data_IF_346542345969
#
_entry.id   IF_346542345969
#
_cell.length_a   1.000
_cell.length_b   1.000
_cell.length_c   1.000
_cell.angle_alpha   90.00
_cell.angle_beta   90.00
_cell.angle_gamma   90.00
#
_symmetry.space_group_name_H-M   'P 1'
#
loop_
_entity.id
_entity.type
_entity.pdbx_description
1 polymer ?
#
# COMPACT_ATOMS: atom_id res chain seq x y z
N UNK A 1 4.58 -12.66 -14.86
CA UNK A 1 3.91 -12.27 -13.99
C UNK A 1 2.71 -11.47 -13.48
N UNK A 2 1.88 -11.62 -12.67
CA UNK A 2 0.47 -11.11 -12.18
C UNK A 2 0.38 -10.88 -11.26
N UNK A 3 -0.29 -9.44 -11.41
CA UNK A 3 -0.31 -8.86 -9.86
C UNK A 3 -1.70 -8.30 -9.83
N UNK A 4 -2.42 -8.60 -8.74
CA UNK A 4 -3.94 -8.18 -8.90
C UNK A 4 -4.04 -7.28 -7.47
N UNK A 5 -4.78 -5.95 -7.77
CA UNK A 5 -4.38 -5.43 -6.88
C UNK A 5 -5.87 -4.96 -6.55
N UNK A 6 -6.69 -4.91 -5.33
CA UNK A 6 -7.97 -3.98 -4.51
C UNK A 6 -7.79 -3.32 -4.18
N UNK A 7 -7.97 -1.95 -4.16
CA UNK A 7 -8.10 -0.58 -3.80
C UNK A 7 -9.38 -0.23 -3.48
N UNK A 8 -9.70 0.03 -1.94
CA UNK A 8 -10.74 0.43 -1.59
C UNK A 8 -10.96 1.16 -0.50
N UNK A 9 -11.95 2.20 -0.41
CA UNK A 9 -12.26 3.64 0.68
C UNK A 9 -13.33 3.86 0.27
N UNK A 10 -13.08 4.80 1.28
CA UNK A 10 -14.66 5.99 1.31
C UNK A 10 -14.13 6.96 0.13
N UNK A 11 -15.10 7.41 -0.49
CA UNK A 11 -14.80 8.86 -1.33
C UNK A 11 -14.30 9.97 -0.94
N UNK A 12 -13.04 10.63 -1.54
CA UNK A 12 -12.20 11.39 -1.39
C UNK A 12 -10.97 11.37 -0.75
N UNK A 13 -10.86 10.43 -0.34
CA UNK A 13 -8.91 9.60 -0.14
C UNK A 13 -8.59 9.16 -1.49
N UNK A 14 -8.88 9.09 -2.63
CA UNK A 14 -8.47 9.46 -3.63
C UNK A 14 -7.78 7.70 -4.12
N UNK A 15 -8.69 6.49 -3.84
CA UNK A 15 -8.70 5.48 -4.04
C UNK A 15 -8.41 5.26 -5.56
N UNK A 16 -9.36 6.26 -6.33
CA UNK A 16 -9.54 5.66 -7.72
C UNK A 16 -8.02 6.55 -8.23
N UNK A 17 -7.98 7.32 -8.18
CA UNK A 17 -6.54 8.53 -8.43
C UNK A 17 -5.36 7.22 -8.01
N UNK A 18 -5.34 6.55 -6.88
CA UNK A 18 -4.15 5.47 -6.70
C UNK A 18 -3.77 4.99 -7.67
N UNK A 19 -5.27 3.93 -8.05
CA UNK A 19 -5.33 2.68 -8.84
C UNK A 19 -4.86 3.25 -10.15
N UNK A 20 -5.07 4.76 -10.55
CA UNK A 20 -4.54 4.78 -11.87
C UNK A 20 -3.62 5.17 -12.01
N UNK A 21 -2.69 6.20 -11.02
CA UNK A 21 -1.37 6.19 -10.43
C UNK A 21 -0.38 4.55 -11.01
N UNK A 22 -0.80 3.67 -10.25
CA UNK A 22 0.06 2.07 -10.16
C UNK A 22 -0.28 2.11 -11.65
N UNK A 23 -1.63 2.35 -12.25
CA UNK A 23 -1.26 1.48 -13.70
C UNK A 23 -0.78 2.19 -14.55
N UNK A 24 -0.47 3.90 -14.61
CA UNK A 24 0.24 4.25 -15.64
C UNK A 24 2.08 4.17 -14.98
N UNK A 25 2.39 4.03 -14.45
CA UNK A 25 3.50 3.15 -13.50
C UNK A 25 3.78 2.15 -14.25
N UNK A 26 3.05 1.33 -14.32
CA UNK A 26 3.31 -0.12 -15.19
C UNK A 26 3.14 0.00 -16.25
N UNK A 27 2.62 0.79 -17.18
CA UNK A 27 2.52 1.31 -18.45
C UNK A 27 3.98 1.59 -18.83
N UNK A 28 4.49 2.56 -18.14
CA UNK A 28 6.15 2.77 -18.28
C UNK A 28 7.00 1.87 -17.86
N UNK A 29 6.69 0.68 -17.93
CA UNK A 29 7.28 -0.48 -17.72
C UNK A 29 7.02 -1.31 -18.85
N UNK A 30 6.38 -0.97 -19.72
CA UNK A 30 5.64 -2.04 -20.41
C UNK A 30 4.82 -3.20 -20.46
N UNK A 31 3.75 -3.07 -19.37
CA UNK A 31 3.15 -4.17 -18.64
C UNK A 31 1.56 -3.65 -19.23
N UNK A 32 1.02 -5.21 -19.29
CA UNK A 32 -0.78 -5.13 -19.50
C UNK A 32 -0.94 -4.69 -18.11
N UNK A 33 -1.94 -3.66 -18.30
CA UNK A 33 -2.85 -3.14 -17.09
C UNK A 33 -4.36 -3.02 -17.42
N UNK A 34 -4.86 -3.38 -16.79
CA UNK A 34 -6.49 -3.29 -16.56
C UNK A 34 -7.01 -2.16 -15.30
N UNK A 35 -7.63 -1.65 -15.54
CA UNK A 35 -8.16 0.03 -14.47
C UNK A 35 -9.42 -0.54 -14.35
N UNK A 36 -10.36 -1.16 -13.65
CA UNK A 36 -11.74 -1.61 -13.15
C UNK A 36 -12.32 -0.32 -11.94
N UNK A 37 -12.76 0.81 -12.31
CA UNK A 37 -13.41 1.45 -10.80
C UNK A 37 -14.69 1.25 -10.85
N UNK A 38 -15.09 1.54 -9.33
CA UNK A 38 -16.35 1.48 -9.22
C UNK A 38 -16.59 2.57 -8.09
N UNK A 39 -18.00 3.14 -8.20
CA UNK A 39 -18.35 3.94 -7.23
C UNK A 39 -19.62 4.39 -7.04
N UNK A 40 -20.15 4.81 -5.92
CA UNK A 40 -21.64 4.97 -5.81
C UNK A 40 -22.33 6.06 -6.27
N UNK A 41 -23.42 5.80 -6.74
CA UNK A 41 -24.22 7.23 -7.17
C UNK A 41 -24.31 8.40 -5.83
N UNK A 42 -23.74 8.24 -5.11
CA UNK A 42 -23.54 8.76 -3.70
C UNK A 42 -22.73 10.19 -3.80
N UNK A 43 -23.49 11.62 -3.61
CA UNK A 43 -22.49 12.71 -4.52
C UNK A 43 -20.96 12.93 -3.79
N UNK A 44 -21.33 12.63 -2.27
CA UNK A 44 -20.35 12.65 -1.21
C UNK A 44 -20.02 11.48 -0.37
N UNK A 45 -18.42 11.20 0.10
CA UNK A 45 -18.02 10.51 1.39
C UNK A 45 -18.82 8.40 0.58
N UNK A 46 -19.02 8.62 -0.73
CA UNK A 46 -19.66 6.95 -1.15
C UNK A 46 -18.66 6.23 -1.11
N UNK A 47 -19.03 4.99 -0.88
CA UNK A 47 -17.98 3.78 -1.35
C UNK A 47 -17.55 4.05 -2.79
N UNK A 48 -15.94 3.86 -2.36
CA UNK A 48 -15.52 3.87 -4.08
C UNK A 48 -14.15 2.81 -3.66
N UNK A 49 -13.69 1.82 -5.06
CA UNK A 49 -13.21 0.80 -5.24
C UNK A 49 -12.77 0.73 -6.96
N UNK A 50 -11.53 0.31 -6.74
CA UNK A 50 -10.79 -0.50 -7.81
C UNK A 50 -10.18 -1.72 -7.79
N UNK A 51 -10.30 -2.10 -8.81
CA UNK A 51 -9.56 -3.42 -9.30
C UNK A 51 -8.70 -2.92 -10.39
N UNK A 52 -7.07 -3.80 -10.03
CA UNK A 52 -6.09 -3.32 -11.11
C UNK A 52 -5.33 -4.50 -11.30
N UNK A 53 -5.06 -4.68 -12.42
CA UNK A 53 -4.78 -5.92 -12.74
C UNK A 53 -3.28 -5.20 -13.72
N UNK A 54 -2.07 -6.01 -13.12
CA UNK A 54 -0.69 -5.91 -14.04
C UNK A 54 -0.11 -6.95 -14.66
N UNK A 55 -0.15 -7.08 -15.70
CA UNK A 55 0.63 -8.62 -16.21
C UNK A 55 1.58 -8.27 -16.85
N UNK A 56 2.63 -9.07 -17.34
CA UNK A 56 3.33 -9.01 -18.05
C UNK A 56 2.69 -10.05 -19.62
N UNK A 57 1.62 -10.47 -19.33
CA UNK A 57 1.14 -11.32 -20.55
C UNK A 57 -0.23 -10.90 -20.55
N UNK A 58 -1.52 -10.89 -21.67
CA UNK A 58 -2.40 -10.31 -22.28
C UNK A 58 -3.22 -10.89 -20.71
N UNK A 59 -4.06 -10.04 -20.19
CA UNK A 59 -4.80 -10.05 -19.46
C UNK A 59 -6.66 -10.28 -19.91
N UNK A 60 -7.00 -11.13 -19.53
CA UNK A 60 -8.16 -11.92 -19.64
C UNK A 60 -9.61 -11.05 -19.06
N UNK A 61 -9.47 -10.98 -17.92
CA UNK A 61 -10.31 -9.95 -17.15
C UNK A 61 -9.74 -8.88 -16.13
N UNK A 62 -10.35 -8.27 -16.06
CA UNK A 62 -9.72 -7.09 -15.08
C UNK A 62 -10.85 -7.18 -14.24
N UNK A 63 -11.63 -8.62 -13.25
CA UNK A 63 -12.26 -8.98 -12.37
C UNK A 63 -11.12 -9.10 -10.96
N UNK A 64 -10.89 -8.67 -9.96
CA UNK A 64 -10.10 -9.65 -9.15
C UNK A 64 -11.17 -10.49 -8.02
N UNK A 65 -11.12 -11.33 -7.66
CA UNK A 65 -11.53 -12.44 -7.09
C UNK A 65 -10.71 -12.77 -5.97
N UNK A 66 -9.69 -13.06 -6.15
CA UNK A 66 -8.60 -13.13 -4.96
C UNK A 66 -7.30 -12.47 -5.28
N UNK A 67 -7.37 -11.10 -4.68
CA UNK A 67 -5.73 -10.06 -4.65
C UNK A 67 -4.38 -10.70 -4.46
N UNK A 68 -3.30 -10.34 -4.77
CA UNK A 68 -2.43 -10.37 -4.15
C UNK A 68 -1.69 -9.49 -3.25
N UNK A 69 -2.74 -8.11 -3.47
CA UNK A 69 -2.39 -7.31 -2.63
C UNK A 69 -4.06 -6.41 -2.88
N UNK A 70 -4.24 -6.46 -1.32
CA UNK A 70 -5.80 -5.52 -1.04
C UNK A 70 -5.18 -4.55 0.02
N UNK A 71 -5.60 -3.10 -0.61
CA UNK A 71 -5.61 -1.82 -0.04
C UNK A 71 -6.49 -1.44 0.65
N UNK A 72 -6.87 -1.11 1.84
CA UNK A 72 -7.78 -0.39 2.77
C UNK A 72 -7.88 0.65 2.90
N UNK A 73 -8.24 1.71 2.71
CA UNK A 73 -8.09 2.91 3.60
C UNK A 73 -9.42 2.98 4.46
N UNK A 74 -9.89 2.50 5.08
CA UNK A 74 -11.22 2.54 6.39
C UNK A 74 -11.46 1.32 6.60
N UNK A 75 -12.26 1.41 7.90
CA UNK A 75 -13.02 -0.02 8.13
C UNK A 75 -14.22 -0.50 6.88
N UNK A 76 -14.71 0.48 6.56
CA UNK A 76 -15.90 -0.26 5.56
C UNK A 76 -15.39 -0.84 4.19
N UNK A 77 -14.21 -0.13 3.95
CA UNK A 77 -13.44 -1.30 3.05
C UNK A 77 -12.38 -2.47 3.19
N UNK A 78 -11.76 -2.39 4.77
CA UNK A 78 -11.53 -4.03 4.79
C UNK A 78 -12.96 -4.64 5.02
N UNK A 79 -13.88 -4.74 6.12
CA UNK A 79 -15.39 -5.23 6.02
C UNK A 79 -15.96 -6.03 4.88
N UNK A 80 -16.03 -5.19 3.67
CA UNK A 80 -16.47 -5.22 2.58
C UNK A 80 -14.96 -6.78 1.91
N UNK A 81 -13.98 -6.50 1.60
CA UNK A 81 -13.16 -7.08 0.98
C UNK A 81 -12.01 -8.20 1.93
N UNK A 82 -12.36 -8.06 3.35
CA UNK A 82 -11.65 -9.27 4.10
C UNK A 82 -11.53 -10.88 3.93
N UNK A 83 -12.67 -11.18 2.97
CA UNK A 83 -12.91 -12.54 2.55
C UNK A 83 -12.46 -13.16 1.53
N UNK A 84 -11.82 -11.84 0.73
CA UNK A 84 -10.95 -12.30 -0.37
C UNK A 84 -9.87 -12.78 0.20
N UNK A 85 -9.15 -12.02 1.00
CA UNK A 85 -7.84 -12.31 1.42
C UNK A 85 -7.18 -13.30 1.97
N UNK A 86 -6.57 -14.12 1.16
CA UNK A 86 -5.74 -15.68 0.94
C UNK A 86 -4.54 -15.21 1.41
N UNK A 87 -3.60 -16.29 1.88
CA UNK A 87 -2.84 -16.57 2.69
C UNK A 87 -1.24 -15.82 1.97
N UNK A 88 -1.46 -15.82 0.91
CA UNK A 88 -0.32 -15.23 0.04
C UNK A 88 -0.33 -13.66 -0.04
N UNK A 89 -1.84 -12.57 0.03
CA UNK A 89 -1.87 -11.63 0.17
C UNK A 89 -1.36 -10.98 0.47
N UNK A 90 -0.82 -9.49 0.60
CA UNK A 90 -0.48 -9.02 1.24
C UNK A 90 -1.33 -7.61 1.39
N UNK A 91 -1.68 -7.37 3.15
CA UNK A 91 -2.44 -5.99 3.44
C UNK A 91 -2.05 -4.93 3.35
N UNK A 92 -2.28 -3.62 3.19
CA UNK A 92 -1.80 -2.62 3.48
C UNK A 92 -3.13 -1.98 3.99
N UNK A 93 -2.93 -1.57 4.92
CA UNK A 93 -4.36 -0.94 5.42
C UNK A 93 -3.70 0.93 6.39
N UNK A 94 -4.80 2.19 5.93
CA UNK A 94 -4.51 3.13 6.70
C UNK A 94 -4.83 2.86 8.09
N UNK A 95 -4.28 2.73 9.10
CA UNK A 95 -4.00 3.05 10.42
C UNK A 95 -4.31 3.88 11.18
N UNK A 96 -5.00 5.01 10.34
CA UNK A 96 -5.03 6.07 11.24
C UNK A 96 -7.04 5.63 11.18
N UNK A 97 -7.42 5.02 10.37
CA UNK A 97 -9.21 4.65 10.17
C UNK A 97 -9.14 3.62 10.56
N UNK A 98 -8.32 2.34 10.33
CA UNK A 98 -8.91 0.79 10.44
C UNK A 98 -7.39 0.27 11.47
N UNK A 99 -8.18 -0.67 12.28
CA UNK A 99 -7.23 -1.77 12.87
C UNK A 99 -8.02 -3.04 12.15
N UNK A 100 -7.22 -3.47 11.49
CA UNK A 100 -7.77 -4.86 11.04
C UNK A 100 -7.04 -6.03 12.22
N UNK A 101 -8.39 -7.52 12.34
CA UNK A 101 -7.94 -8.04 13.07
C UNK A 101 -7.28 -9.10 12.08
N UNK A 102 -6.74 -8.84 10.73
CA UNK A 102 -6.14 -10.50 10.19
C UNK A 102 -4.68 -10.27 10.36
N UNK A 103 -4.62 -11.71 11.01
CA UNK A 103 -2.77 -11.35 11.49
C UNK A 103 -2.12 -12.63 10.75
N UNK A 104 -3.21 -13.45 9.90
CA UNK A 104 -2.40 -14.18 9.16
C UNK A 104 -1.80 -13.97 7.77
N UNK A 105 -1.24 -12.95 7.34
CA UNK A 105 -1.19 -12.25 6.52
C UNK A 105 -0.27 -11.61 6.36
N UNK A 106 1.05 -10.97 5.75
CA UNK A 106 2.26 -10.00 5.52
C UNK A 106 1.25 -8.38 5.91
N UNK A 107 0.97 -8.03 6.83
CA UNK A 107 -0.01 -6.75 7.32
C UNK A 107 1.10 -5.47 7.24
N UNK A 108 0.81 -4.43 6.44
CA UNK A 108 1.64 -3.03 6.22
C UNK A 108 0.11 -2.17 6.59
N UNK A 109 0.38 -1.83 8.35
CA UNK A 109 -0.33 -0.96 8.81
C UNK A 109 0.52 0.50 8.57
N UNK A 110 -0.44 1.49 8.21
CA UNK A 110 0.74 2.35 7.60
C UNK A 110 -0.48 3.54 8.12
N UNK A 111 -0.20 4.94 9.61
CA UNK A 111 -0.89 5.87 9.39
C UNK A 111 -0.88 6.93 8.33
N UNK A 112 -1.73 6.78 7.36
CA UNK A 112 -1.51 8.02 6.40
C UNK A 112 -2.26 8.96 6.52
N UNK A 113 -3.79 8.50 7.27
CA UNK A 113 -3.69 10.25 7.14
C UNK A 113 -3.62 11.20 8.01
N UNK A 114 -2.78 10.06 9.24
CA UNK A 114 -2.16 11.31 10.05
C UNK A 114 -0.74 12.08 9.42
N UNK A 115 -0.06 11.12 8.26
CA UNK A 115 1.44 12.03 8.25
C UNK A 115 0.86 12.75 6.95
N UNK A 116 -0.48 12.17 6.09
CA UNK A 116 -0.67 13.44 5.56
C UNK A 116 -1.03 14.85 6.29
N UNK A 117 -1.77 14.60 6.86
CA UNK A 117 -1.65 15.47 7.73
C UNK A 117 -1.04 16.66 8.42
N UNK A 118 -0.58 15.74 9.04
CA UNK A 118 1.26 16.57 9.53
C UNK A 118 2.10 17.69 8.40
N UNK A 119 2.08 17.01 6.85
CA UNK A 119 2.59 17.54 5.67
C UNK A 119 1.67 18.55 5.52
N UNK A 120 0.19 18.95 6.62
CA UNK A 120 -0.57 19.69 5.99
C UNK A 120 -1.21 19.64 4.29
N UNK A 121 -1.26 18.79 3.93
CA UNK A 121 -1.59 17.90 2.34
C UNK A 121 -2.53 16.68 2.87
N UNK A 122 -4.05 16.84 3.33
CA UNK A 122 -4.74 15.53 3.47
C UNK A 122 -4.89 15.17 2.31
N UNK A 123 -5.37 15.64 1.18
CA UNK A 123 -5.36 15.36 -0.33
C UNK A 123 -4.27 13.94 -0.68
N UNK A 124 -2.97 14.30 0.46
CA UNK A 124 -2.09 13.05 -0.22
C UNK A 124 -2.42 11.89 0.67
N UNK A 125 -3.49 11.54 0.92
CA UNK A 125 -3.13 10.03 1.67
C UNK A 125 -3.17 8.76 0.98
N UNK A 126 -3.39 9.11 -0.32
CA UNK A 126 -3.28 8.05 -1.49
C UNK A 126 -1.65 8.27 -2.17
N UNK A 127 -1.22 9.33 -1.97
CA UNK A 127 0.36 9.33 -2.44
C UNK A 127 1.14 8.82 -1.07
N UNK A 128 0.77 8.61 0.42
CA UNK A 128 1.71 8.33 1.55
C UNK A 128 1.35 6.68 0.55
N UNK A 129 0.33 5.95 0.60
CA UNK A 129 -0.33 5.02 0.28
C UNK A 129 0.58 4.28 -0.71
N UNK A 130 0.61 5.08 -2.07
CA UNK A 130 1.55 4.92 -3.15
C UNK A 130 2.73 4.76 -2.60
N UNK A 131 3.66 5.58 -1.81
CA UNK A 131 4.71 5.30 -1.44
C UNK A 131 5.32 3.78 -0.81
N UNK A 132 4.16 3.37 0.10
CA UNK A 132 4.16 2.13 0.87
C UNK A 132 4.29 1.65 -0.54
N UNK A 133 3.42 1.18 -1.01
CA UNK A 133 3.09 0.43 -1.95
C UNK A 133 4.20 0.13 -2.97
N UNK A 134 5.07 0.89 -3.71
CA UNK A 134 6.05 0.75 -4.38
C UNK A 134 7.43 -0.02 -3.30
N UNK A 135 7.69 0.34 -2.25
CA UNK A 135 8.60 -0.11 -1.30
C UNK A 135 7.92 -1.51 -1.07
N UNK A 136 7.05 -2.08 -0.79
CA UNK A 136 6.14 -3.40 -0.50
C UNK A 136 6.30 -4.13 -1.35
N UNK A 137 5.70 -3.62 -3.05
CA UNK A 137 5.53 -4.46 -3.81
C UNK A 137 6.95 -4.71 -4.84
N UNK A 138 7.86 -3.80 -4.76
CA UNK A 138 9.14 -3.66 -5.28
C UNK A 138 9.32 -4.14 -7.03
N UNK A 139 8.47 -4.04 -7.78
CA UNK A 139 7.78 -3.94 -9.35
C UNK A 139 9.00 -3.57 -9.75
N UNK A 140 8.52 -2.24 -9.81
CA UNK A 140 9.18 -0.69 -10.34
C UNK A 140 10.39 -0.01 -9.94
N UNK A 141 11.23 0.26 -10.74
CA UNK A 141 12.22 1.54 -10.30
C UNK A 141 11.52 3.20 -9.67
N UNK A 142 11.71 3.55 -8.59
CA UNK A 142 11.27 4.54 -8.26
C UNK A 142 11.11 5.68 -9.36
N UNK A 143 11.93 6.03 -10.20
CA UNK A 143 11.86 7.17 -11.01
C UNK A 143 10.90 7.18 -11.71
N UNK A 144 10.35 5.70 -12.05
CA UNK A 144 9.07 5.45 -13.06
C UNK A 144 7.55 6.19 -11.65
N UNK A 145 7.45 6.23 -10.83
CA UNK A 145 6.95 6.44 -9.41
C UNK A 145 6.52 8.25 -10.00
N UNK A 146 7.67 8.80 -10.02
CA UNK A 146 8.08 10.02 -9.71
C UNK A 146 8.15 10.65 -11.28
N UNK A 147 7.72 10.30 -12.34
CA UNK A 147 7.76 10.44 -13.71
C UNK A 147 6.30 10.27 -13.83
N UNK A 148 5.30 9.25 -13.39
CA UNK A 148 3.76 9.31 -13.63
C UNK A 148 3.43 10.58 -12.58
N UNK A 149 4.09 10.73 -11.69
CA UNK A 149 3.37 12.10 -11.14
C UNK A 149 3.31 13.15 -11.57
N UNK A 150 4.91 13.70 -11.88
CA UNK A 150 5.24 14.74 -12.78
C UNK A 150 4.09 14.94 -14.38
N UNK A 151 3.56 14.02 -14.82
CA UNK A 151 2.85 13.68 -15.96
C UNK A 151 1.44 14.05 -15.04
N UNK A 152 0.72 13.25 -13.99
CA UNK A 152 -0.43 13.34 -13.69
C UNK A 152 -0.64 14.56 -13.17
N UNK A 153 0.57 15.57 -12.49
CA UNK A 153 0.21 16.61 -12.00
C UNK A 153 0.89 18.21 -12.84
N UNK A 154 0.98 17.74 -14.17
CA UNK A 154 1.31 18.94 -14.93
C UNK A 154 0.10 20.01 -14.91
N UNK A 155 0.65 21.30 -14.85
CA UNK A 155 0.02 22.29 -14.94
C UNK A 155 -0.75 22.54 -13.27
N UNK A 156 -0.38 22.11 -12.79
CA UNK A 156 -0.25 22.08 -11.46
C UNK A 156 0.71 23.27 -10.58
N UNK A 157 -0.15 23.90 -9.41
CA UNK A 157 0.61 24.82 -8.55
C UNK A 157 2.08 23.66 -8.33
N UNK A 158 3.17 24.61 -8.31
CA UNK A 158 4.34 23.47 -7.98
C UNK A 158 4.68 23.51 -6.47
N UNK A 159 3.89 24.55 -5.62
CA UNK A 159 3.60 23.43 -4.39
C UNK A 159 2.81 22.25 -3.92
N UNK A 160 1.65 21.78 -4.88
CA UNK A 160 0.62 20.70 -4.85
C UNK A 160 1.80 19.90 -5.60
N UNK A 161 2.56 19.86 -6.20
CA UNK A 161 3.53 18.78 -6.95
C UNK A 161 4.41 18.56 -5.76
N UNK A 162 4.95 19.23 -4.78
CA UNK A 162 6.35 19.16 -4.09
C UNK A 162 5.31 18.60 -2.84
N UNK A 163 4.04 18.81 -2.41
CA UNK A 163 3.73 17.96 -1.53
C UNK A 163 3.22 16.62 -1.73
N UNK A 164 2.94 16.22 -2.88
CA UNK A 164 2.55 14.80 -3.52
C UNK A 164 3.81 13.97 -3.24
N UNK A 165 5.17 14.55 -4.29
CA UNK A 165 6.41 14.38 -3.71
C UNK A 165 6.66 13.81 -2.33
N UNK A 166 6.32 14.68 -1.58
CA UNK A 166 7.04 15.07 0.21
C UNK A 166 5.86 13.16 0.70
N UNK A 167 4.66 13.43 0.12
CA UNK A 167 3.62 12.32 0.57
C UNK A 167 4.43 11.04 0.26
N UNK A 168 4.67 11.36 -1.39
CA UNK A 168 5.08 9.68 -0.88
C UNK A 168 6.28 8.96 -0.75
N UNK A 169 7.64 10.22 -0.52
CA UNK A 169 8.60 9.94 -0.09
C UNK A 169 8.37 9.44 1.74
N UNK A 170 7.45 10.03 2.35
CA UNK A 170 7.28 9.40 3.46
C UNK A 170 6.52 8.39 3.83
N UNK A 171 5.43 7.46 2.49
CA UNK A 171 4.91 6.71 2.65
C UNK A 171 6.45 5.20 2.24
N UNK A 172 7.49 5.42 1.37
CA UNK A 172 8.55 4.90 1.18
C UNK A 172 9.07 5.17 3.00
N UNK A 173 9.40 6.14 3.52
CA UNK A 173 10.51 6.02 4.12
C UNK A 173 9.79 5.25 5.58
N UNK A 174 8.63 5.79 5.75
CA UNK A 174 7.68 4.39 7.08
C UNK A 174 8.12 3.44 6.49
N UNK A 175 7.57 2.59 5.43
CA UNK A 175 8.07 0.71 5.54
C UNK A 175 9.90 0.92 5.20
N UNK A 176 10.40 1.63 5.31
CA UNK A 176 11.88 1.33 5.76
C UNK A 176 12.67 1.10 6.94
N UNK A 177 11.78 2.39 7.78
CA UNK A 177 12.27 2.35 9.21
C UNK A 177 11.63 1.01 10.10
N UNK A 178 10.52 0.50 9.43
CA UNK A 178 9.77 -0.55 9.88
C UNK A 178 10.55 -1.68 9.94
N UNK A 179 10.83 -1.98 8.43
CA UNK A 179 11.85 -2.71 8.34
C UNK A 179 13.11 -2.75 9.32
N UNK A 180 14.00 -2.10 9.23
CA UNK A 180 15.04 -2.17 10.03
C UNK A 180 14.89 -1.92 11.38
N UNK A 181 13.65 -1.54 12.23
CA UNK A 181 13.35 -1.83 13.74
C UNK A 181 12.92 -3.52 13.94
N UNK A 182 12.22 -3.90 12.97
CA UNK A 182 12.01 -4.97 12.80
C UNK A 182 12.98 -6.26 12.50
N UNK A 183 14.18 -6.21 11.61
CA UNK A 183 15.40 -6.55 11.75
C UNK A 183 15.91 -6.44 12.60
N UNK A 184 16.47 -5.31 13.41
CA UNK A 184 16.83 -4.93 14.52
C UNK A 184 16.20 -5.85 15.97
N UNK A 185 14.73 -5.82 15.87
CA UNK A 185 14.46 -6.87 17.12
C UNK A 185 14.24 -8.03 16.78
N UNK A 186 14.77 -8.81 15.47
CA UNK A 186 14.67 -10.13 15.22
C UNK A 186 16.18 -10.44 15.84
N UNK A 187 17.45 -9.74 15.77
CA UNK A 187 18.45 -9.45 15.92
C UNK A 187 19.23 -10.06 17.90
N UNK A 188 17.68 -9.19 18.45
CA UNK A 188 17.81 -8.96 19.80
C UNK A 188 17.31 -10.33 20.64
N UNK A 189 16.27 -10.67 19.85
CA UNK A 189 15.90 -12.23 20.13
C UNK A 189 16.53 -13.35 19.55
N UNK A 190 17.29 -13.31 18.82
CA UNK A 190 18.16 -14.37 18.30
C UNK A 190 19.49 -14.32 19.62
N UNK A 191 19.55 -13.32 19.90
CA UNK A 191 20.78 -13.20 20.95
C UNK A 191 20.13 -13.65 22.90
N UNK A 192 19.07 -13.10 22.31
CA UNK A 192 18.14 -13.76 23.82
C UNK A 192 18.49 -15.38 24.00
N UNK A 193 17.54 -15.98 23.34
CA UNK A 193 17.21 -17.26 23.03
C UNK A 193 18.35 -18.11 22.77
N UNK A 194 19.56 -17.45 22.41
CA UNK A 194 20.80 -18.21 22.20
C UNK A 194 21.46 -18.33 23.36
N UNK A 195 21.22 -16.43 24.53
CA UNK A 195 21.91 -17.06 26.11
C UNK A 195 20.81 -17.71 26.90
N UNK A 196 19.98 -18.03 26.45
CA UNK A 196 19.03 -18.70 27.51
C UNK A 196 19.01 -20.30 27.03
N UNK A 197 19.47 -20.90 25.71
CA UNK A 197 20.00 -21.93 26.00
C UNK A 197 21.36 -22.23 26.59
N UNK A 198 22.26 -20.87 26.74
CA UNK A 198 23.89 -21.91 27.18
C UNK A 198 23.53 -21.36 29.00
N UNK A 199 22.17 -20.88 29.50
CA UNK A 199 22.09 -20.98 30.62
C UNK A 199 21.28 -21.69 30.91
N UNK A 200 20.81 -22.69 30.36
CA UNK A 200 20.36 -24.15 30.86
C UNK A 200 21.19 -25.49 30.58
N UNK A 201 22.37 -25.01 29.63
CA UNK A 201 23.39 -25.90 29.07
C UNK A 201 23.94 -26.27 30.66
N UNK A 202 24.62 -24.79 31.48
CA UNK A 202 25.47 -24.97 31.87
C UNK A 202 24.56 -25.15 33.75
N UNK A 203 23.25 -25.83 33.91
CA UNK A 203 22.74 -26.05 34.64
C UNK A 203 22.58 -27.80 35.08
N UNK A 204 22.86 -28.26 33.92
CA UNK A 204 22.93 -29.99 33.96
C UNK A 204 24.43 -30.74 34.36
N UNK A 205 25.16 -29.95 34.88
CA UNK A 205 26.75 -30.42 35.72
C UNK A 205 26.23 -30.02 37.22
#
# INVERSE_FOLDING_TARGET
MEEKIIIAGSGGQGVLTLGLFLCNVAILDNKNVTWLPSYGAEKRGGFSFCNVVISDDEIFSPVVDTPTILIVFDTRAYETYKDKITKDCILIENSSLIKSDCDKVKKISVPASDIAKNLNFIKGVNMVIAGVYSEVNNLFQKEKYFKVMEQMLKGKKNEIVEKNYQAFNQGVKFVKEKSFFENKNQGIKSVKENIDRWRKSDRQE
#
